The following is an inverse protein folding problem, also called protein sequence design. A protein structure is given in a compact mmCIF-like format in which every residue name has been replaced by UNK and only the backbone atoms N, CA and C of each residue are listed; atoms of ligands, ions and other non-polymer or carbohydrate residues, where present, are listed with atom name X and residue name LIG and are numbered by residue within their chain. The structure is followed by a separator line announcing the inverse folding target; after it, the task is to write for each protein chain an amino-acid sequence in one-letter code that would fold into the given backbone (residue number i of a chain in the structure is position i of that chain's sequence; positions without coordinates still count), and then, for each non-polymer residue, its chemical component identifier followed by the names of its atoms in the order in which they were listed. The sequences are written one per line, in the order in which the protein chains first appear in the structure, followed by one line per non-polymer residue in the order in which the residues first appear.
data_IF_395091677064
#
_entry.id   IF_395091677064
#
_cell.length_a   1.000
_cell.length_b   1.000
_cell.length_c   1.000
_cell.angle_alpha   90.00
_cell.angle_beta   90.00
_cell.angle_gamma   90.00
#
_symmetry.space_group_name_H-M   'P 1'
#
loop_
_entity.id
_entity.type
_entity.pdbx_description
1 polymer ?
#
# COMPACT_ATOMS: atom_id res chain seq x y z
N UNK A 1 42.20 7.45 -48.27
CA UNK A 1 41.87 6.97 -46.64
C UNK A 1 40.42 7.68 -46.41
N UNK A 2 39.70 6.24 -45.78
CA UNK A 2 38.42 6.50 -45.55
C UNK A 2 37.70 6.34 -44.22
N UNK A 3 37.01 7.45 -43.97
CA UNK A 3 37.03 7.93 -42.38
C UNK A 3 35.79 6.90 -42.22
N UNK A 4 35.53 6.06 -41.10
CA UNK A 4 35.01 5.22 -40.53
C UNK A 4 34.46 5.82 -39.13
N UNK A 5 32.93 6.28 -39.87
CA UNK A 5 31.68 7.66 -38.90
C UNK A 5 31.84 5.86 -37.74
N UNK A 6 32.09 5.96 -36.55
CA UNK A 6 31.57 5.28 -35.81
C UNK A 6 30.58 5.78 -35.17
N UNK A 7 29.00 4.91 -35.19
CA UNK A 7 28.07 5.53 -35.32
C UNK A 7 28.23 5.48 -33.55
N UNK A 8 28.34 6.44 -32.36
CA UNK A 8 27.75 6.65 -31.19
C UNK A 8 26.46 6.15 -30.77
N UNK A 9 26.29 4.70 -30.25
CA UNK A 9 24.82 4.23 -29.83
C UNK A 9 24.74 4.70 -28.57
N UNK A 10 24.39 5.65 -27.77
CA UNK A 10 23.54 6.52 -26.95
C UNK A 10 23.03 5.54 -26.85
N UNK A 11 23.23 4.38 -25.71
CA UNK A 11 22.37 3.30 -24.71
C UNK A 11 21.65 4.88 -23.95
N UNK A 12 20.47 4.96 -23.85
CA UNK A 12 19.58 5.87 -22.78
C UNK A 12 20.11 4.54 -21.56
N UNK A 13 20.54 4.87 -20.61
CA UNK A 13 20.60 4.90 -19.27
C UNK A 13 19.92 5.29 -19.16
N UNK A 14 18.54 5.19 -18.77
CA UNK A 14 17.59 5.53 -17.41
C UNK A 14 17.50 5.07 -16.28
N UNK A 15 18.95 4.64 -16.54
CA UNK A 15 20.03 4.20 -14.88
C UNK A 15 18.95 4.57 -13.69
N UNK A 16 18.24 4.65 -13.11
CA UNK A 16 17.34 4.65 -11.94
C UNK A 16 18.61 4.97 -10.65
N UNK A 17 18.69 6.05 -10.50
CA UNK A 17 19.92 6.36 -9.45
C UNK A 17 19.91 5.14 -8.04
N UNK A 18 21.14 4.57 -8.04
CA UNK A 18 20.98 3.04 -7.14
C UNK A 18 20.46 3.72 -5.39
N UNK A 19 20.97 4.76 -5.13
CA UNK A 19 20.55 5.63 -4.25
C UNK A 19 18.85 5.72 -4.53
N UNK A 20 18.06 5.81 -4.75
CA UNK A 20 16.29 6.10 -4.87
C UNK A 20 16.00 4.83 -4.61
N UNK A 21 16.43 3.50 -5.80
CA UNK A 21 15.51 2.28 -5.51
C UNK A 21 16.05 1.95 -4.03
N UNK A 22 17.09 1.96 -3.73
CA UNK A 22 17.18 1.52 -2.30
C UNK A 22 16.60 2.00 -1.37
N UNK A 23 16.40 3.02 -1.26
CA UNK A 23 16.03 4.36 -0.38
C UNK A 23 14.27 3.90 -0.01
N UNK A 24 13.68 4.01 -1.30
CA UNK A 24 12.47 3.63 -1.83
C UNK A 24 11.88 2.09 -0.87
N UNK A 25 13.01 1.10 -1.23
CA UNK A 25 13.30 -0.31 -0.90
C UNK A 25 12.93 -0.25 0.36
N UNK A 26 13.46 0.71 1.40
CA UNK A 26 13.36 0.63 2.34
C UNK A 26 12.29 1.37 3.49
N UNK A 27 11.86 2.28 2.63
CA UNK A 27 10.78 3.13 2.99
C UNK A 27 9.77 1.91 3.15
N UNK A 28 9.48 1.03 2.00
CA UNK A 28 8.51 -0.14 1.68
C UNK A 28 8.42 -0.35 3.06
N UNK A 29 9.78 -1.11 3.55
CA UNK A 29 9.85 -2.33 4.25
C UNK A 29 9.13 -1.58 5.76
N UNK A 30 10.56 -0.50 5.76
CA UNK A 30 9.60 0.30 7.23
C UNK A 30 7.94 0.49 7.39
N UNK A 31 7.27 0.87 6.70
CA UNK A 31 5.92 0.53 6.14
C UNK A 31 5.23 -0.56 6.96
N UNK A 32 5.34 -1.54 5.89
CA UNK A 32 5.18 -3.26 6.15
C UNK A 32 5.32 -3.41 7.63
N UNK A 33 6.54 -3.05 8.64
CA UNK A 33 7.14 -3.43 9.50
C UNK A 33 6.31 -2.57 10.50
N UNK A 34 6.02 -1.30 10.17
CA UNK A 34 5.09 -0.33 10.98
C UNK A 34 3.53 -0.99 11.04
N UNK A 35 2.72 -1.15 10.30
CA UNK A 35 1.88 -1.97 9.99
C UNK A 35 1.68 -3.34 11.43
N UNK A 36 2.55 -4.10 10.92
CA UNK A 36 2.43 -5.06 11.64
C UNK A 36 2.97 -4.92 13.30
N UNK A 37 3.91 -4.00 13.86
CA UNK A 37 4.66 -4.33 14.98
C UNK A 37 3.46 -3.13 15.41
N UNK A 38 2.77 -2.29 15.26
CA UNK A 38 2.05 -0.82 15.82
C UNK A 38 0.31 -0.97 15.27
N UNK A 39 0.27 -2.03 14.12
CA UNK A 39 -1.26 -2.02 14.50
C UNK A 39 -1.52 -3.51 14.51
N UNK A 40 -0.82 -4.68 13.43
CA UNK A 40 -1.21 -6.10 13.73
C UNK A 40 -1.00 -6.87 15.33
N UNK A 41 0.43 -6.37 15.52
CA UNK A 41 0.68 -7.15 16.44
C UNK A 41 0.03 -6.65 17.76
N UNK A 42 -0.88 -5.17 17.78
CA UNK A 42 -1.83 -5.02 19.33
C UNK A 42 -3.27 -5.38 19.52
N UNK A 43 -3.69 -6.49 18.38
CA UNK A 43 -4.65 -6.84 18.17
C UNK A 43 -4.65 -8.43 18.66
N UNK A 44 -6.09 -8.97 19.24
CA UNK A 44 -6.15 -10.71 19.23
C UNK A 44 -6.85 -10.65 18.02
N UNK A 45 -6.41 -11.73 17.91
CA UNK A 45 -7.06 -12.65 16.46
C UNK A 45 -8.39 -13.26 15.79
N UNK A 46 -9.26 -12.85 17.39
CA UNK A 46 -11.00 -12.84 17.00
C UNK A 46 -11.57 -11.23 16.77
N UNK A 47 -10.63 -10.54 17.28
CA UNK A 47 -11.25 -9.18 16.73
C UNK A 47 -11.47 -8.66 15.33
N UNK A 48 -12.91 -8.37 14.74
CA UNK A 48 -13.27 -7.90 13.53
C UNK A 48 -13.26 -6.43 13.75
N UNK A 49 -13.02 -5.89 12.19
CA UNK A 49 -13.17 -4.78 11.71
C UNK A 49 -14.54 -4.13 10.93
N UNK A 50 -15.70 -3.90 11.05
CA UNK A 50 -16.78 -3.81 9.96
C UNK A 50 -16.69 -2.45 9.40
N UNK A 51 -16.26 -2.33 8.55
CA UNK A 51 -16.43 -0.97 7.36
C UNK A 51 -18.15 -1.07 6.61
N UNK A 52 -19.58 -0.51 7.32
CA UNK A 52 -20.42 0.37 6.80
C UNK A 52 -20.56 0.91 5.60
N UNK A 53 -21.39 0.19 4.64
CA UNK A 53 -20.93 0.20 3.18
C UNK A 53 -22.36 1.12 2.54
N UNK A 54 -23.19 1.19 3.49
CA UNK A 54 -24.73 1.68 3.04
C UNK A 54 -24.65 2.81 4.55
N UNK A 55 -25.02 3.99 3.78
CA UNK A 55 -25.03 5.03 4.88
C UNK A 55 -26.10 4.86 5.29
N UNK A 56 -27.05 5.22 6.45
CA UNK A 56 -28.36 5.69 6.99
C UNK A 56 -29.19 6.37 6.29
N UNK A 57 -30.01 5.89 6.18
CA UNK A 57 -31.40 6.63 5.20
C UNK A 57 -30.94 6.72 3.73
N UNK A 58 -30.86 5.48 2.76
CA UNK A 58 -30.44 4.83 1.67
C UNK A 58 -31.30 3.55 1.60
N UNK A 59 -32.28 3.47 0.82
CA UNK A 59 -32.65 2.05 0.25
C UNK A 59 -32.66 1.69 -0.66
N UNK A 60 -32.12 2.21 -1.40
CA UNK A 60 -31.91 2.14 -3.00
C UNK A 60 -30.16 2.21 -3.43
N UNK A 61 -29.69 0.95 -3.80
CA UNK A 61 -28.35 0.26 -4.09
C UNK A 61 -27.50 0.37 -2.88
N UNK A 62 -28.28 -1.09 -2.29
CA UNK A 62 -27.49 -1.22 -0.75
C UNK A 62 -26.63 -1.77 -1.07
N UNK A 63 -25.18 -1.79 -0.18
CA UNK A 63 -23.78 -2.16 -0.49
C UNK A 63 -23.73 -3.26 0.62
N UNK A 64 -23.46 -4.61 0.71
CA UNK A 64 -23.20 -5.43 1.99
C UNK A 64 -21.92 -4.71 2.76
N UNK A 65 -22.10 -4.70 3.83
CA UNK A 65 -20.80 -4.01 5.03
C UNK A 65 -19.60 -5.37 4.64
N UNK A 66 -18.53 -4.50 4.78
CA UNK A 66 -17.21 -5.46 5.10
C UNK A 66 -16.86 -5.36 6.16
N UNK A 67 -16.93 -7.13 6.33
CA UNK A 67 -16.16 -7.28 7.65
C UNK A 67 -14.97 -8.50 7.51
N UNK A 68 -14.13 -7.55 8.09
CA UNK A 68 -12.94 -8.07 8.08
C UNK A 68 -12.17 -8.73 9.45
N UNK A 69 -11.39 -9.89 9.58
CA UNK A 69 -10.68 -10.31 10.49
C UNK A 69 -9.15 -8.94 10.86
N UNK A 70 -9.33 -8.54 11.42
CA UNK A 70 -9.08 -7.41 11.57
C UNK A 70 -6.92 -7.75 11.79
N UNK A 71 -6.51 -8.71 12.51
CA UNK A 71 -5.31 -8.90 12.83
C UNK A 71 -5.03 -9.71 11.77
N UNK A 72 -5.39 -10.50 11.02
CA UNK A 72 -4.86 -11.22 10.08
C UNK A 72 -4.58 -10.17 8.83
N UNK A 73 -5.94 -9.38 8.13
CA UNK A 73 -6.09 -8.32 7.31
C UNK A 73 -5.09 -7.66 7.59
N UNK A 74 -4.49 -7.29 8.60
CA UNK A 74 -3.17 -6.17 9.08
C UNK A 74 -1.93 -6.95 8.46
N UNK A 75 -1.70 -8.22 8.72
CA UNK A 75 -0.77 -8.99 8.85
C UNK A 75 -0.06 -9.39 7.47
N UNK A 76 -1.75 -9.50 6.67
CA UNK A 76 -1.45 -9.64 5.14
C UNK A 76 -1.20 -8.10 4.76
N UNK A 77 -1.42 -7.02 4.64
CA UNK A 77 -0.88 -5.88 4.24
C UNK A 77 0.29 -5.57 4.49
N UNK A 78 0.89 -5.62 5.81
CA UNK A 78 2.11 -5.28 6.43
C UNK A 78 3.00 -6.25 5.16
N UNK A 79 2.61 -7.77 4.66
CA UNK A 79 3.53 -8.69 3.66
C UNK A 79 3.25 -8.34 2.88
N UNK A 80 2.66 -7.21 2.77
CA UNK A 80 2.73 -7.18 0.66
C UNK A 80 3.36 -5.91 0.89
N UNK A 81 3.44 -5.34 1.37
CA UNK A 81 4.27 -3.64 1.81
C UNK A 81 6.06 -4.05 2.06
N UNK A 82 6.17 -5.25 2.60
CA UNK A 82 7.46 -6.04 2.24
C UNK A 82 7.56 -6.55 1.68
N UNK A 83 7.00 -7.43 0.74
CA UNK A 83 7.18 -8.12 -0.10
C UNK A 83 7.84 -7.40 -1.10
N UNK A 84 6.95 -6.11 -1.68
CA UNK A 84 7.26 -4.95 -2.60
C UNK A 84 8.39 -4.14 -2.12
N UNK A 85 8.97 -3.66 -0.96
CA UNK A 85 9.84 -3.35 -0.49
C UNK A 85 11.04 -4.22 -1.12
N UNK A 86 11.12 -5.28 -0.63
CA UNK A 86 12.48 -6.47 -0.99
C UNK A 86 12.29 -6.83 -2.61
N UNK A 87 11.75 -6.83 -3.05
CA UNK A 87 11.29 -6.45 -4.80
C UNK A 87 11.84 -5.33 -5.65
N UNK A 88 11.82 -4.34 -4.74
CA UNK A 88 12.25 -2.77 -4.79
C UNK A 88 13.77 -2.69 -4.72
N UNK A 89 14.09 -3.39 -3.64
CA UNK A 89 15.55 -3.79 -3.30
C UNK A 89 16.49 -4.54 -4.10
N UNK A 90 15.67 -5.61 -4.74
CA UNK A 90 16.57 -6.49 -5.54
C UNK A 90 15.90 -6.48 -6.93
N UNK A 91 15.23 -5.92 -7.52
CA UNK A 91 15.01 -5.95 -9.36
C UNK A 91 14.71 -4.16 -9.31
N UNK A 92 14.36 -3.50 -8.35
CA UNK A 92 13.57 -2.39 -8.75
C UNK A 92 12.75 -1.97 -9.86
N UNK A 93 11.27 -0.57 -9.49
CA UNK A 93 10.39 -0.96 -10.54
C UNK A 93 10.42 0.02 -11.29
N UNK A 94 11.42 0.46 -11.48
CA UNK A 94 11.91 1.39 -12.89
C UNK A 94 10.41 2.56 -12.79
N UNK A 95 10.29 3.28 -13.69
CA UNK A 95 9.74 4.36 -13.83
C UNK A 95 8.14 4.29 -12.53
N UNK A 96 7.39 2.75 -12.48
CA UNK A 96 6.49 2.53 -11.85
C UNK A 96 6.98 2.27 -10.41
N UNK A 97 8.30 2.62 -9.91
CA UNK A 97 8.66 3.07 -8.47
C UNK A 97 7.63 3.93 -7.28
N UNK A 98 7.40 5.18 -8.14
CA UNK A 98 6.50 6.08 -7.19
C UNK A 98 5.07 5.79 -6.91
N UNK A 99 4.87 4.72 -8.11
CA UNK A 99 3.27 4.03 -8.02
C UNK A 99 3.48 3.43 -6.64
N UNK A 100 4.52 2.56 -6.64
CA UNK A 100 4.22 1.26 -5.76
C UNK A 100 4.70 1.93 -4.53
N UNK A 101 5.35 3.29 -4.32
CA UNK A 101 5.27 4.17 -3.05
C UNK A 101 4.23 4.44 -2.45
N UNK A 102 3.15 4.97 -3.51
CA UNK A 102 2.05 5.33 -3.31
C UNK A 102 0.94 4.31 -2.98
N UNK A 103 1.13 3.01 -3.73
CA UNK A 103 0.57 1.72 -3.32
C UNK A 103 0.80 1.70 -1.77
N UNK A 104 1.58 1.41 -1.51
CA UNK A 104 2.51 1.04 -0.14
C UNK A 104 1.68 2.05 1.03
N UNK A 105 2.00 3.54 0.51
CA UNK A 105 0.82 4.45 1.19
C UNK A 105 -0.42 4.69 1.74
N UNK A 106 -0.87 4.09 0.33
CA UNK A 106 -2.27 4.11 0.39
C UNK A 106 -2.73 2.52 1.38
N UNK A 107 -1.80 1.43 1.01
CA UNK A 107 -2.00 0.65 1.98
C UNK A 107 -2.14 0.52 3.60
N UNK A 108 -0.87 1.55 3.73
CA UNK A 108 -0.87 2.27 5.40
C UNK A 108 -1.60 2.82 5.97
N UNK A 109 -2.65 3.68 5.11
CA UNK A 109 -3.32 4.45 5.61
C UNK A 109 -4.97 3.24 5.58
N UNK A 110 -5.35 2.55 4.51
CA UNK A 110 -6.50 1.49 5.42
C UNK A 110 -6.10 0.58 6.08
N UNK A 111 -4.59 0.05 6.08
CA UNK A 111 -4.23 -0.31 7.99
C UNK A 111 -4.37 0.63 8.99
N UNK A 112 -4.13 1.52 9.20
CA UNK A 112 -4.74 2.75 9.93
C UNK A 112 -6.53 2.64 10.29
N UNK A 113 -7.09 2.40 9.07
CA UNK A 113 -8.47 2.45 9.71
C UNK A 113 -9.39 1.32 10.08
N UNK A 114 -8.30 -0.21 9.58
CA UNK A 114 -8.84 -1.10 9.99
C UNK A 114 -8.30 -1.46 11.79
N UNK A 115 -7.47 -0.95 11.71
CA UNK A 115 -6.82 -0.56 13.14
C UNK A 115 -7.85 0.20 14.29
N UNK A 116 -8.01 1.63 13.67
CA UNK A 116 -9.04 2.37 14.39
C UNK A 116 -10.07 1.95 14.54
N UNK A 117 -11.06 1.33 13.59
CA UNK A 117 -12.34 0.36 13.66
C UNK A 117 -12.27 -0.76 14.23
N UNK A 118 -10.93 -1.27 14.92
CA UNK A 118 -11.02 -2.41 15.16
C UNK A 118 -11.64 -2.63 16.57
N UNK A 119 -12.62 -3.93 16.17
CA UNK A 119 -13.74 -4.19 17.29
C UNK A 119 -14.79 -3.19 17.27
N UNK A 120 -15.40 -2.79 16.44
CA UNK A 120 -16.30 -1.39 16.27
C UNK A 120 -16.52 -1.55 14.53
N UNK A 121 -17.72 -0.52 14.08
CA UNK A 121 -18.18 -0.76 13.15
C UNK A 121 -18.15 0.84 12.42
N UNK A 122 -17.85 1.36 11.29
CA UNK A 122 -17.38 2.69 10.88
C UNK A 122 -18.04 2.60 9.25
N UNK A 123 -18.77 3.49 9.32
CA UNK A 123 -19.76 4.10 7.84
C UNK A 123 -18.82 4.98 7.02
N UNK A 124 -17.69 4.01 6.29
CA UNK A 124 -17.02 4.32 5.15
C UNK A 124 -17.64 5.31 4.29
N UNK A 125 -18.90 4.63 3.90
CA UNK A 125 -19.68 5.29 3.09
C UNK A 125 -19.90 6.86 3.08
N UNK A 126 -20.78 6.86 4.32
CA UNK A 126 -20.97 8.05 5.23
C UNK A 126 -19.20 8.95 5.10
N UNK A 127 -18.42 8.27 5.53
CA UNK A 127 -17.30 10.02 5.60
C UNK A 127 -16.36 9.95 3.69
N UNK A 128 -16.56 8.90 3.28
CA UNK A 128 -16.32 9.38 1.27
C UNK A 128 -17.32 10.05 0.52
N UNK A 129 -18.99 10.20 1.44
CA UNK A 129 -19.58 10.86 0.67
C UNK A 129 -19.80 12.26 0.97
N UNK A 130 -18.97 12.88 2.92
CA UNK A 130 -19.00 14.18 2.95
C UNK A 130 -17.89 14.72 2.93
N UNK A 131 -16.53 13.72 2.21
CA UNK A 131 -15.28 14.47 1.67
C UNK A 131 -15.60 15.15 0.22
N UNK A 132 -16.41 15.09 -0.56
CA UNK A 132 -16.81 15.69 -1.64
C UNK A 132 -17.84 16.49 -1.95
#
# INVERSE_FOLDING_TARGET
MATTAQTLSYKKLTAISPARKISMGIVEIIIGLLIYFIFAATLSADVQTVFVMTPGGIDVGQMADWVLPARLSLTILAGICIVLGIVQLIKGFGEATNTVVGVCGLLLIFSFLIWQASGKSLNLAGMLSSAV
#
